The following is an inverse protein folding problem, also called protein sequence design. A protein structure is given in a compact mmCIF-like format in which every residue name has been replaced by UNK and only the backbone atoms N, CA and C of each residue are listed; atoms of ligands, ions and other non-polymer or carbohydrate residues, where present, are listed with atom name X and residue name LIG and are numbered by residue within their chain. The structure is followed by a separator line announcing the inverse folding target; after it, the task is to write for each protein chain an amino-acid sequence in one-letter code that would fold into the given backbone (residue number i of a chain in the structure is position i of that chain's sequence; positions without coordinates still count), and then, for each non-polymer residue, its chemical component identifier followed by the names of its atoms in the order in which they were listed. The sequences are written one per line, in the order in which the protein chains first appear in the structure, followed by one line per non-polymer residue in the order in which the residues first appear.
data_IF_690231591026
#
_entry.id   IF_690231591026
#
_cell.length_a   1.000
_cell.length_b   1.000
_cell.length_c   1.000
_cell.angle_alpha   90.00
_cell.angle_beta   90.00
_cell.angle_gamma   90.00
#
_symmetry.space_group_name_H-M   'P 1'
#
loop_
_entity.id
_entity.type
_entity.pdbx_description
1 polymer ?
#
# COMPACT_ATOMS: atom_id res chain seq x y z
N UNK A 1 -15.79 -33.84 -19.36
CA UNK A 1 -14.18 -33.88 -19.76
C UNK A 1 -13.29 -33.44 -18.15
N UNK A 2 -12.66 -34.17 -18.12
CA UNK A 2 -11.61 -33.89 -17.15
C UNK A 2 -10.41 -32.94 -17.96
N UNK A 3 -9.75 -32.24 -17.34
CA UNK A 3 -9.18 -31.56 -18.27
C UNK A 3 -7.15 -31.89 -18.56
N UNK A 4 -6.51 -31.63 -19.69
CA UNK A 4 -5.65 -32.87 -19.89
C UNK A 4 -4.11 -32.16 -18.72
N UNK A 5 -3.64 -33.54 -18.10
CA UNK A 5 -2.90 -32.95 -17.28
C UNK A 5 -1.51 -32.35 -17.90
N UNK A 6 -1.40 -31.93 -19.16
CA UNK A 6 -0.72 -30.86 -19.67
C UNK A 6 -0.69 -29.46 -19.24
N UNK A 7 -2.16 -29.05 -19.18
CA UNK A 7 -2.91 -27.74 -19.17
C UNK A 7 -2.50 -26.91 -18.16
N UNK A 8 -2.67 -28.19 -16.64
CA UNK A 8 -2.56 -28.01 -15.17
C UNK A 8 -1.09 -27.52 -14.98
N UNK A 9 0.09 -28.17 -16.03
CA UNK A 9 1.66 -28.13 -15.48
C UNK A 9 2.23 -26.68 -16.26
N UNK A 10 1.57 -26.78 -17.49
CA UNK A 10 1.79 -25.41 -18.33
C UNK A 10 1.29 -24.22 -17.41
N UNK A 11 0.06 -24.04 -16.97
CA UNK A 11 -0.71 -23.29 -16.07
C UNK A 11 0.31 -22.94 -14.79
N UNK A 12 0.84 -23.89 -14.00
CA UNK A 12 1.50 -23.77 -13.15
C UNK A 12 3.29 -22.98 -12.91
N UNK A 13 3.74 -23.53 -14.15
CA UNK A 13 4.51 -22.67 -14.74
C UNK A 13 4.77 -21.56 -15.15
N UNK A 14 3.58 -21.13 -15.58
CA UNK A 14 3.43 -19.37 -15.91
C UNK A 14 3.09 -19.11 -14.84
N UNK A 15 2.44 -19.26 -14.20
CA UNK A 15 2.39 -18.14 -12.76
C UNK A 15 3.83 -17.80 -11.52
N UNK A 16 4.50 -19.17 -11.94
CA UNK A 16 5.38 -19.69 -10.96
C UNK A 16 6.94 -18.44 -11.88
N UNK A 17 6.60 -18.25 -13.15
CA UNK A 17 7.85 -17.58 -13.88
C UNK A 17 7.10 -15.82 -13.56
N UNK A 18 5.92 -15.80 -13.96
CA UNK A 18 5.63 -14.45 -13.21
C UNK A 18 6.07 -13.65 -11.89
N UNK A 19 5.40 -14.86 -10.54
CA UNK A 19 6.09 -14.58 -9.54
C UNK A 19 7.15 -13.98 -9.42
N UNK A 20 8.53 -15.17 -9.77
CA UNK A 20 9.88 -14.72 -9.86
C UNK A 20 10.31 -13.36 -10.84
N UNK A 21 9.42 -12.79 -11.34
CA UNK A 21 9.82 -11.48 -12.53
C UNK A 21 9.17 -10.35 -11.53
N UNK A 22 8.27 -10.44 -10.83
CA UNK A 22 7.49 -9.46 -9.89
C UNK A 22 8.43 -8.60 -9.25
N UNK A 23 8.45 -7.24 -9.40
CA UNK A 23 9.05 -6.54 -8.81
C UNK A 23 8.01 -5.90 -7.38
N UNK A 24 8.79 -4.93 -6.59
CA UNK A 24 8.65 -4.64 -5.12
C UNK A 24 9.39 -3.21 -5.35
N UNK A 25 8.27 -2.34 -4.73
CA UNK A 25 8.64 -1.28 -4.11
C UNK A 25 8.75 -1.06 -2.33
N UNK A 26 10.20 -0.64 -1.73
CA UNK A 26 10.08 -0.80 -0.58
C UNK A 26 9.90 0.56 0.50
N UNK A 27 8.87 0.94 1.12
CA UNK A 27 8.93 2.06 1.55
C UNK A 27 8.47 1.74 3.19
N UNK A 28 9.52 2.45 3.86
CA UNK A 28 9.53 2.65 5.55
C UNK A 28 7.87 3.47 6.05
N UNK A 29 8.18 3.18 7.07
CA UNK A 29 6.67 3.66 8.18
C UNK A 29 7.24 3.74 9.29
N UNK A 30 7.81 4.28 9.66
CA UNK A 30 8.64 4.30 11.29
C UNK A 30 9.72 3.08 11.39
N UNK A 31 9.79 1.80 12.18
CA UNK A 31 10.37 0.74 11.91
C UNK A 31 10.05 0.16 11.20
N UNK A 32 8.45 -0.09 10.11
CA UNK A 32 8.55 -1.07 9.40
C UNK A 32 8.83 -0.53 7.89
N UNK A 33 9.06 -2.01 7.39
CA UNK A 33 9.10 -1.65 6.11
C UNK A 33 8.08 -2.06 4.96
N UNK A 34 7.19 -2.20 4.51
CA UNK A 34 6.36 -1.77 3.64
C UNK A 34 6.97 -2.67 1.97
N UNK A 35 6.12 -3.69 1.80
CA UNK A 35 6.85 -4.22 0.67
C UNK A 35 5.18 -4.06 -0.16
N UNK A 36 5.72 -3.14 -1.49
CA UNK A 36 4.45 -3.10 -2.32
C UNK A 36 4.52 -3.71 -3.63
N UNK A 37 3.61 -5.18 -3.89
CA UNK A 37 3.69 -4.73 -5.49
C UNK A 37 4.18 -3.77 -6.59
N UNK A 38 4.72 -3.56 -7.54
CA UNK A 38 4.70 -2.72 -8.28
C UNK A 38 3.83 -2.05 -9.15
N UNK A 39 3.01 -3.53 -9.20
CA UNK A 39 2.05 -3.60 -9.88
C UNK A 39 0.49 -2.74 -9.25
N UNK A 40 0.75 -2.72 -7.95
CA UNK A 40 -0.15 -1.76 -7.31
C UNK A 40 0.50 -0.27 -7.09
N UNK A 41 1.25 -0.18 -7.60
CA UNK A 41 2.05 1.60 -7.79
C UNK A 41 1.72 2.05 -8.50
N UNK A 42 0.96 2.96 -9.34
CA UNK A 42 0.70 4.03 -9.98
C UNK A 42 2.13 4.98 -10.01
N UNK A 43 2.24 6.04 -9.25
CA UNK A 43 3.27 6.88 -8.99
C UNK A 43 3.57 6.93 -7.10
N UNK A 44 5.08 7.69 -7.67
CA UNK A 44 5.49 8.27 -5.99
C UNK A 44 5.69 9.36 -5.84
N UNK A 45 4.84 10.67 -5.90
CA UNK A 45 5.11 11.93 -5.58
C UNK A 45 5.98 12.53 -4.33
N UNK A 46 6.78 13.53 -4.31
CA UNK A 46 6.74 14.27 -3.13
C UNK A 46 6.28 15.06 -2.95
N UNK A 47 5.51 15.73 -2.49
CA UNK A 47 4.20 16.71 -1.94
C UNK A 47 4.85 17.88 -1.23
N UNK A 48 4.21 18.93 -1.14
CA UNK A 48 4.30 19.39 0.09
C UNK A 48 2.99 19.58 1.02
N UNK A 49 3.52 19.51 2.40
CA UNK A 49 2.59 18.70 3.56
C UNK A 49 1.13 20.46 3.16
N UNK A 50 1.22 21.26 2.88
CA UNK A 50 0.79 22.66 2.86
C UNK A 50 -0.12 22.80 1.49
N UNK A 51 0.09 21.59 0.83
CA UNK A 51 -0.85 21.21 -0.53
C UNK A 51 -2.19 19.86 -0.22
N UNK A 52 -1.77 19.52 0.94
CA UNK A 52 -3.33 18.80 1.71
C UNK A 52 -4.43 19.65 2.03
N UNK A 53 -5.22 19.34 1.62
CA UNK A 53 -6.38 19.41 2.04
C UNK A 53 -7.40 19.06 3.52
N UNK A 54 -7.15 19.27 4.52
CA UNK A 54 -7.61 18.46 5.92
C UNK A 54 -9.41 18.21 6.09
N UNK A 55 -9.27 16.85 6.10
CA UNK A 55 -10.96 16.90 5.75
C UNK A 55 -11.44 16.55 7.79
N UNK A 56 -12.48 17.38 7.92
CA UNK A 56 -12.56 17.24 9.48
C UNK A 56 -13.83 16.17 9.95
N UNK A 57 -13.58 15.88 10.97
CA UNK A 57 -14.27 14.73 11.40
C UNK A 57 -14.20 13.33 10.39
N UNK A 58 -13.01 12.76 10.30
CA UNK A 58 -12.46 11.70 9.60
C UNK A 58 -11.53 10.91 10.31
N UNK A 59 -11.25 10.15 10.96
CA UNK A 59 -10.35 9.37 11.10
C UNK A 59 -8.99 10.10 11.17
N UNK A 60 -8.10 9.87 12.24
CA UNK A 60 -6.54 10.31 11.87
C UNK A 60 -5.74 9.61 11.04
N UNK A 61 -6.25 8.50 10.83
CA UNK A 61 -5.83 7.97 9.42
C UNK A 61 -6.00 8.33 8.08
N UNK A 62 -7.15 8.79 7.76
CA UNK A 62 -7.58 9.94 6.60
C UNK A 62 -7.14 11.28 6.83
N UNK A 63 -6.11 11.55 6.11
CA UNK A 63 -5.35 12.97 6.59
C UNK A 63 -5.98 14.29 5.64
N UNK A 64 -6.38 13.58 4.60
CA UNK A 64 -7.03 14.68 3.50
C UNK A 64 -6.87 14.09 2.36
N UNK A 65 -7.15 15.30 1.67
CA UNK A 65 -7.55 15.27 -0.32
C UNK A 65 -5.60 15.84 -0.45
N UNK A 66 -5.58 15.60 -2.12
CA UNK A 66 -4.58 16.00 -2.26
C UNK A 66 -5.13 16.50 -3.98
N UNK A 67 -4.85 17.73 -4.92
CA UNK A 67 -5.27 17.80 -6.03
C UNK A 67 -3.87 17.22 -6.68
N UNK A 68 -3.21 16.30 -7.60
CA UNK A 68 -2.19 15.99 -8.34
C UNK A 68 -2.34 15.20 -9.14
N UNK A 69 -1.87 15.93 -10.59
CA UNK A 69 -2.10 15.96 -12.00
C UNK A 69 -3.24 15.19 -12.74
N UNK A 70 -4.14 16.61 -12.14
CA UNK A 70 -5.55 16.62 -12.64
C UNK A 70 -6.58 16.02 -11.86
N UNK A 71 -5.73 15.07 -11.08
CA UNK A 71 -7.37 14.48 -9.74
C UNK A 71 -6.93 14.49 -8.40
N UNK A 72 -8.01 14.12 -7.44
CA UNK A 72 -8.26 15.31 -6.60
C UNK A 72 -8.05 12.92 -5.68
N UNK A 73 -6.88 13.32 -5.02
CA UNK A 73 -6.39 11.67 -3.99
C UNK A 73 -6.63 12.20 -2.78
N UNK A 74 -7.15 11.43 -2.27
CA UNK A 74 -7.34 10.96 -0.82
C UNK A 74 -5.87 10.76 -0.36
N UNK A 75 -5.59 11.20 1.04
CA UNK A 75 -4.59 10.85 1.05
C UNK A 75 -4.70 9.83 2.78
N UNK A 76 -4.35 8.67 2.58
CA UNK A 76 -4.12 8.03 4.17
C UNK A 76 -3.09 7.90 4.63
N UNK A 77 -2.33 8.34 6.29
CA UNK A 77 -1.42 7.78 6.57
C UNK A 77 -0.87 6.47 7.08
N UNK A 78 0.06 6.14 6.67
CA UNK A 78 0.32 4.62 7.40
C UNK A 78 0.86 4.65 8.71
N UNK A 79 1.55 5.87 9.24
CA UNK A 79 1.93 5.36 10.40
C UNK A 79 0.37 5.83 11.14
N UNK A 80 -0.42 6.52 11.40
CA UNK A 80 -0.87 6.45 11.96
C UNK A 80 -2.34 5.31 11.67
N UNK A 81 -2.13 4.50 10.80
CA UNK A 81 -2.94 3.07 10.26
C UNK A 81 -2.23 1.92 10.99
N UNK A 82 -1.14 2.18 11.34
CA UNK A 82 -0.52 1.24 12.30
C UNK A 82 -0.42 1.63 13.98
N UNK A 83 -1.54 2.77 14.13
CA UNK A 83 -0.95 2.81 15.34
C UNK A 83 -0.22 3.88 16.69
N UNK A 84 0.49 4.47 15.12
CA UNK A 84 1.95 5.65 15.34
C UNK A 84 0.71 6.65 16.15
N UNK A 85 0.87 7.29 17.19
CA UNK A 85 0.09 8.46 17.56
C UNK A 85 0.61 10.25 16.81
N UNK A 86 1.94 9.59 16.52
CA UNK A 86 2.52 11.00 16.49
C UNK A 86 2.37 11.18 14.78
N UNK A 87 1.13 11.50 13.85
CA UNK A 87 1.61 11.96 12.35
C UNK A 87 3.01 12.50 11.52
N UNK A 88 3.25 12.72 10.53
CA UNK A 88 4.30 13.29 10.14
C UNK A 88 4.52 14.55 10.00
N UNK A 89 5.67 14.83 10.83
CA UNK A 89 6.36 16.23 10.54
C UNK A 89 6.92 17.05 9.64
N UNK A 90 7.02 16.12 8.97
CA UNK A 90 8.30 17.05 7.09
C UNK A 90 7.29 17.71 6.72
N UNK A 91 7.80 18.91 6.22
CA UNK A 91 6.86 19.71 5.16
C UNK A 91 6.77 18.79 4.01
N UNK A 92 7.52 17.94 3.46
CA UNK A 92 7.82 17.15 2.03
C UNK A 92 7.23 15.72 2.71
N UNK A 93 6.29 15.24 1.97
CA UNK A 93 6.07 13.94 2.02
C UNK A 93 5.89 12.93 1.26
N UNK A 94 6.15 12.20 1.34
CA UNK A 94 6.20 10.82 -0.13
C UNK A 94 4.97 10.37 0.39
N UNK A 95 4.11 10.20 -1.19
CA UNK A 95 3.01 9.93 -1.49
C UNK A 95 3.05 8.36 -2.16
N UNK A 96 2.60 7.31 -2.43
CA UNK A 96 2.61 6.12 -2.84
C UNK A 96 1.13 6.53 -3.58
N UNK A 97 0.78 6.76 -4.69
CA UNK A 97 -0.54 6.35 -5.40
C UNK A 97 -0.88 4.86 -5.59
N UNK A 98 -1.90 4.17 -5.53
CA UNK A 98 -2.81 3.10 -5.58
C UNK A 98 -2.60 3.05 -7.14
N UNK A 99 -2.69 1.85 -8.29
CA UNK A 99 -3.09 1.87 -9.14
C UNK A 99 -4.04 0.98 -9.36
N UNK A 100 -5.10 1.13 -10.37
CA UNK A 100 -6.50 0.20 -10.46
C UNK A 100 -5.95 -0.86 -10.20
N UNK A 101 -5.09 -1.85 -10.04
CA UNK A 101 -4.58 -3.16 -9.50
C UNK A 101 -5.11 -3.41 -8.39
N UNK A 102 -5.48 -2.32 -7.00
CA UNK A 102 -5.87 -1.86 -5.65
C UNK A 102 -7.75 -2.05 -5.77
N UNK A 103 -7.98 -2.04 -6.93
CA UNK A 103 -9.51 -2.10 -7.01
C UNK A 103 -10.26 -1.10 -6.42
N UNK A 104 -11.19 -1.23 -5.12
CA UNK A 104 -11.98 -0.17 -4.02
C UNK A 104 -10.83 0.87 -3.38
N UNK A 105 -9.67 0.19 -4.13
CA UNK A 105 -8.40 1.33 -3.16
C UNK A 105 -7.70 2.02 -4.23
N UNK A 106 -8.08 2.27 -5.58
CA UNK A 106 -7.61 2.28 -6.76
C UNK A 106 -7.54 3.98 -6.32
N UNK A 107 -6.32 4.51 -7.23
CA UNK A 107 -6.42 6.28 -6.88
C UNK A 107 -6.32 6.78 -5.34
N UNK A 108 -6.24 5.91 -4.53
CA UNK A 108 -5.85 6.71 -3.33
C UNK A 108 -3.80 6.28 -2.66
N UNK A 109 -3.92 7.72 -1.95
CA UNK A 109 -2.22 7.67 -1.95
C UNK A 109 -2.15 7.19 -0.40
N UNK A 110 -0.89 6.52 0.00
CA UNK A 110 -0.89 6.30 1.12
C UNK A 110 0.63 7.35 1.23
N UNK A 111 0.54 7.95 2.19
CA UNK A 111 1.30 8.66 3.10
C UNK A 111 2.89 7.82 3.81
N UNK A 112 3.59 7.54 3.67
CA UNK A 112 5.56 6.91 4.01
C UNK A 112 6.53 7.66 4.43
N UNK A 113 7.32 7.37 4.97
CA UNK A 113 8.50 8.30 5.51
C UNK A 113 9.45 8.36 4.41
N UNK A 114 9.64 7.32 3.52
CA UNK A 114 10.06 7.14 2.60
C UNK A 114 9.70 6.07 1.90
N UNK A 115 10.59 6.17 0.52
CA UNK A 115 10.75 5.00 -0.37
C UNK A 115 12.38 4.92 -0.30
N UNK A 116 12.57 3.11 -0.08
CA UNK A 116 14.18 2.46 0.38
C UNK A 116 14.52 2.05 -1.28
N UNK A 117 13.59 1.53 -2.44
CA UNK A 117 14.05 1.51 -3.99
C UNK A 117 13.17 0.04 -4.09
N UNK A 118 13.56 -0.54 -4.82
CA UNK A 118 12.93 -1.40 -5.81
C UNK A 118 13.86 -2.91 -5.29
N UNK A 119 13.38 -4.49 -5.57
CA UNK A 119 13.30 -5.37 -5.40
C UNK A 119 12.77 -5.92 -5.95
N UNK A 120 13.26 -7.30 -6.87
CA UNK A 120 13.19 -8.40 -7.59
C UNK A 120 12.62 -9.74 -6.10
N UNK A 121 11.41 -10.61 -6.58
CA UNK A 121 10.96 -11.26 -5.43
C UNK A 121 12.30 -12.15 -5.04
N UNK A 122 13.07 -12.70 -5.92
CA UNK A 122 14.06 -13.30 -5.35
C UNK A 122 15.18 -12.47 -3.91
N UNK A 123 14.57 -10.76 -4.44
CA UNK A 123 15.65 -10.32 -3.09
C UNK A 123 15.12 -10.03 -2.08
N UNK A 124 13.67 -10.63 -2.09
CA UNK A 124 12.63 -10.16 -0.88
C UNK A 124 12.71 -12.16 0.17
N UNK A 125 12.48 -11.93 1.47
CA UNK A 125 12.56 -12.97 2.20
C UNK A 125 10.98 -14.02 1.78
N UNK A 126 11.37 -15.11 0.85
CA UNK A 126 10.21 -16.33 0.56
C UNK A 126 9.11 -16.35 1.30
N UNK A 127 9.49 -16.28 2.80
CA UNK A 127 8.14 -16.43 3.82
C UNK A 127 6.89 -15.04 4.24
N UNK A 128 8.24 -13.50 3.24
CA UNK A 128 7.41 -12.43 3.17
C UNK A 128 5.55 -12.52 2.29
N UNK A 129 5.75 -14.05 1.51
CA UNK A 129 4.91 -14.15 0.35
C UNK A 129 4.15 -15.54 1.22
N UNK A 130 4.52 -15.75 2.48
CA UNK A 130 3.41 -17.03 2.96
C UNK A 130 2.34 -16.37 3.69
N UNK A 131 1.14 -16.32 3.74
CA UNK A 131 -0.14 -15.67 4.25
C UNK A 131 0.02 -16.80 5.72
N UNK A 132 0.66 -17.39 6.29
CA UNK A 132 0.53 -18.30 7.11
C UNK A 132 2.07 -17.82 8.52
N UNK A 133 3.17 -17.20 7.66
CA UNK A 133 4.84 -17.01 8.68
C UNK A 133 4.69 -15.97 8.41
N UNK A 134 4.29 -14.96 9.32
CA UNK A 134 4.34 -13.25 9.59
C UNK A 134 5.44 -12.60 9.78
N UNK A 135 6.99 -13.74 9.74
CA UNK A 135 8.02 -13.77 11.31
C UNK A 135 9.48 -13.84 11.01
N UNK A 136 10.14 -13.56 9.84
CA UNK A 136 11.86 -13.62 9.52
C UNK A 136 12.29 -12.49 9.67
N UNK A 137 11.57 -10.95 9.00
CA UNK A 137 11.93 -9.73 9.38
C UNK A 137 10.61 -9.42 10.08
N UNK A 138 10.68 -8.89 11.55
CA UNK A 138 10.04 -8.74 12.56
C UNK A 138 9.22 -7.79 11.67
N UNK A 139 9.96 -6.42 10.86
CA UNK A 139 9.69 -5.48 10.82
C UNK A 139 9.06 -4.89 9.21
N UNK A 140 9.26 -6.15 8.26
CA UNK A 140 8.93 -6.16 6.98
C UNK A 140 7.86 -6.74 7.18
N UNK A 141 6.73 -5.95 5.91
CA UNK A 141 5.15 -6.64 5.55
C UNK A 141 4.65 -5.95 4.41
N UNK A 142 4.19 -7.37 3.76
CA UNK A 142 3.52 -7.19 2.59
C UNK A 142 2.73 -6.16 2.72
N UNK A 143 2.57 -5.45 1.98
CA UNK A 143 1.27 -4.53 1.57
C UNK A 143 -0.13 -4.99 0.98
N UNK A 144 -1.33 -4.96 1.51
CA UNK A 144 -2.43 -5.30 1.37
C UNK A 144 -3.09 -4.57 1.23
N UNK A 145 -4.29 -4.09 0.27
CA UNK A 145 -5.19 -3.12 0.41
C UNK A 145 -6.29 -3.08 1.27
N UNK A 146 -6.56 -4.66 1.21
CA UNK A 146 -7.37 -5.00 2.35
C UNK A 146 -7.09 -4.41 3.82
N UNK A 147 -5.93 -3.94 3.93
CA UNK A 147 -5.83 -3.44 5.60
C UNK A 147 -6.64 -1.80 5.39
N UNK A 148 -7.18 -1.14 4.58
CA UNK A 148 -7.84 0.10 4.35
C UNK A 148 -8.68 -0.45 4.47
N UNK A 149 -9.50 -0.12 5.96
CA UNK A 149 -11.17 -0.39 6.29
C UNK A 149 -12.05 0.31 5.75
N UNK A 150 -13.38 0.23 5.02
CA UNK A 150 -14.05 0.79 4.24
C UNK A 150 -14.59 1.96 5.48
N UNK A 151 -14.20 1.76 6.80
CA UNK A 151 -15.02 3.25 7.61
C UNK A 151 -13.87 4.33 7.70
N UNK A 152 -12.75 3.97 6.81
CA UNK A 152 -12.01 5.13 6.98
C UNK A 152 -12.69 6.43 5.95
N UNK A 153 -13.55 5.65 4.98
CA UNK A 153 -14.14 6.86 4.26
C UNK A 153 -15.58 7.33 4.88
N UNK A 154 -15.92 7.40 6.12
CA UNK A 154 -17.20 7.31 6.72
C UNK A 154 -16.60 8.33 7.94
N UNK A 155 -17.42 10.08 7.66
CA UNK A 155 -17.21 10.51 9.07
C UNK A 155 -17.91 10.18 10.26
N UNK A 156 -16.90 10.23 11.31
CA UNK A 156 -16.99 9.63 12.78
C UNK A 156 -18.38 10.12 13.54
N UNK A 157 -18.91 11.29 13.10
CA UNK A 157 -20.34 11.79 13.40
C UNK A 157 -21.62 10.97 13.04
N UNK A 158 -21.45 10.06 11.57
CA UNK A 158 -22.35 9.35 11.65
C UNK A 158 -22.60 8.08 12.36
N UNK A 159 -22.17 7.76 13.01
CA UNK A 159 -22.50 6.18 14.11
C UNK A 159 -23.14 7.27 14.96
N UNK A 160 -24.41 7.17 15.00
CA UNK A 160 -25.15 6.95 15.86
C UNK A 160 -25.16 5.51 16.47
N UNK A 161 -25.38 6.09 17.90
CA UNK A 161 -25.10 4.91 18.53
C UNK A 161 -26.49 4.04 18.63
#
# INVERSE_FOLDING_TARGET
MNPSPDAIAQSDASIQLEEKQQRYILTQVEQFTFVLPLTLVAEIPIVERSQILVMPFYSPVMMGVLHHAGHVIPLVSLRQLLGVAKGFAAEKLTVVQLSAAAAEQAGLGLVVDRTLGMRSHSQLPPDLFDAAQSNTEPNMRLFKPEILADSLWQPLRWRST
#
